data_IF_938253819765
#
_entry.id   IF_938253819765
#
_cell.length_a   1.000
_cell.length_b   1.000
_cell.length_c   1.000
_cell.angle_alpha   90.00
_cell.angle_beta   90.00
_cell.angle_gamma   90.00
#
_symmetry.space_group_name_H-M   'P 1'
#
loop_
_entity.id
_entity.type
_entity.pdbx_description
1 polymer ?
#
# COMPACT_ATOMS: atom_id res chain seq x y z
N UNK A 1 -41.32 9.89 34.05
CA UNK A 1 -41.01 9.15 32.68
C UNK A 1 -40.96 9.61 31.72
N UNK A 2 -39.66 9.69 31.26
CA UNK A 2 -39.64 9.90 29.60
C UNK A 2 -37.35 10.39 29.90
N UNK A 3 -36.89 9.15 29.09
CA UNK A 3 -35.22 9.08 28.88
C UNK A 3 -35.18 10.15 27.41
N UNK A 4 -34.11 11.23 28.03
CA UNK A 4 -33.64 11.94 26.69
C UNK A 4 -32.50 10.71 26.82
N UNK A 5 -32.83 9.54 25.69
CA UNK A 5 -32.05 9.01 24.57
C UNK A 5 -31.77 9.48 23.29
N UNK A 6 -30.48 10.53 23.20
CA UNK A 6 -30.45 10.94 21.52
C UNK A 6 -28.54 10.74 21.69
N UNK A 7 -28.71 9.91 21.23
CA UNK A 7 -27.00 9.27 20.07
C UNK A 7 -25.53 9.80 20.72
N UNK A 8 -25.05 8.83 21.02
CA UNK A 8 -23.17 9.94 20.91
C UNK A 8 -23.29 10.24 19.68
N UNK A 9 -22.30 11.23 19.50
CA UNK A 9 -21.77 11.43 18.16
C UNK A 9 -20.91 10.91 17.50
N UNK A 10 -20.47 10.89 16.52
CA UNK A 10 -19.81 9.81 15.48
C UNK A 10 -18.85 10.79 16.52
N UNK A 11 -17.89 9.45 16.57
CA UNK A 11 -16.50 9.52 17.45
C UNK A 11 -15.62 9.91 16.20
N UNK A 12 -14.80 10.77 16.26
CA UNK A 12 -14.05 11.26 15.36
C UNK A 12 -12.67 10.28 15.76
N UNK A 13 -12.50 9.31 15.78
CA UNK A 13 -12.07 8.44 15.64
C UNK A 13 -11.52 7.88 14.73
N UNK A 14 -11.12 8.38 13.43
CA UNK A 14 -11.10 7.96 11.93
C UNK A 14 -9.49 8.57 11.93
N UNK A 15 -9.12 8.53 13.20
CA UNK A 15 -7.16 8.80 12.87
C UNK A 15 -6.00 8.09 12.40
N UNK A 16 -6.76 6.70 11.32
CA UNK A 16 -5.76 6.68 10.43
C UNK A 16 -5.14 8.05 10.22
N UNK A 17 -4.16 8.02 10.51
CA UNK A 17 -2.38 9.02 10.33
C UNK A 17 -2.21 8.36 9.01
N UNK A 18 -2.96 8.98 7.72
CA UNK A 18 -2.47 8.86 6.64
C UNK A 18 -0.61 8.89 6.28
N UNK A 19 0.07 7.58 6.06
CA UNK A 19 1.28 7.81 6.08
C UNK A 19 2.09 9.03 5.29
N UNK A 20 2.52 10.11 5.52
CA UNK A 20 2.55 10.75 4.26
C UNK A 20 3.65 10.62 2.95
N UNK A 21 2.78 11.16 1.84
CA UNK A 21 3.27 10.74 0.88
C UNK A 21 4.95 11.11 0.53
N UNK A 22 6.07 10.56 0.23
CA UNK A 22 7.45 10.09 0.01
C UNK A 22 7.56 11.30 -1.19
N UNK A 23 8.30 12.41 -1.21
CA UNK A 23 8.46 13.34 -2.66
C UNK A 23 8.62 12.51 -3.73
N UNK A 24 9.84 11.57 -3.81
CA UNK A 24 10.39 10.96 -4.49
C UNK A 24 9.17 10.23 -5.68
N UNK A 25 7.76 9.74 -4.66
CA UNK A 25 7.20 8.77 -5.57
C UNK A 25 6.06 9.95 -5.66
N UNK A 26 5.76 11.46 -5.41
CA UNK A 26 4.52 11.95 -4.83
C UNK A 26 3.82 12.18 -6.61
N UNK A 27 4.56 12.05 -7.51
CA UNK A 27 3.88 12.53 -9.05
C UNK A 27 3.52 11.33 -9.89
N UNK A 28 4.03 10.05 -9.12
CA UNK A 28 3.69 8.38 -9.55
C UNK A 28 2.64 7.43 -8.30
N UNK A 29 1.57 8.57 -7.99
CA UNK A 29 0.95 8.03 -7.05
C UNK A 29 -0.48 8.60 -7.12
N UNK A 30 -1.76 8.45 -7.03
CA UNK A 30 -2.99 9.36 -6.75
C UNK A 30 -3.12 9.49 -5.19
N UNK A 31 -3.26 10.76 -5.64
CA UNK A 31 -3.51 11.14 -3.75
C UNK A 31 -4.62 10.78 -3.49
N UNK A 32 -5.77 10.44 -4.33
CA UNK A 32 -7.17 10.57 -3.59
C UNK A 32 -7.40 9.09 -2.98
N UNK A 33 -6.21 8.30 -3.41
CA UNK A 33 -6.21 6.47 -3.02
C UNK A 33 -5.32 6.20 -1.84
N UNK A 34 -4.47 7.07 -1.60
CA UNK A 34 -3.53 6.93 -0.73
C UNK A 34 -3.82 6.56 0.92
N UNK A 35 -3.57 5.38 1.09
CA UNK A 35 -3.94 4.65 2.73
C UNK A 35 -5.37 4.35 2.33
N UNK A 36 -5.82 4.22 1.67
CA UNK A 36 -7.24 3.67 1.62
C UNK A 36 -7.54 2.09 0.31
N UNK A 37 -6.12 1.13 0.79
CA UNK A 37 -6.23 -0.41 0.61
C UNK A 37 -7.04 -1.25 0.70
N UNK A 38 -8.36 -0.89 1.90
CA UNK A 38 -9.49 -1.44 1.97
C UNK A 38 -10.74 -0.48 0.63
N UNK A 39 -10.30 0.10 0.01
CA UNK A 39 -11.30 0.40 -1.42
C UNK A 39 -10.76 -0.19 -2.43
N UNK A 40 -9.73 -0.84 -2.07
CA UNK A 40 -8.73 -1.45 -3.76
C UNK A 40 -9.25 -2.69 -4.14
N UNK A 41 -10.45 -2.60 -5.33
CA UNK A 41 -10.79 -4.08 -5.68
C UNK A 41 -9.28 -4.33 -6.99
N UNK A 42 -8.77 -5.53 -6.13
CA UNK A 42 -7.62 -6.27 -7.07
C UNK A 42 -7.73 -6.84 -8.51
N UNK A 43 -9.55 -6.78 -8.42
CA UNK A 43 -10.18 -7.38 -9.98
C UNK A 43 -10.31 -6.56 -10.76
N UNK A 44 -10.58 -5.20 -10.28
CA UNK A 44 -11.36 -4.07 -10.82
C UNK A 44 -10.33 -3.73 -12.09
N UNK A 45 -9.99 -3.80 -13.50
CA UNK A 45 -9.78 -3.77 -14.52
C UNK A 45 -9.26 -1.96 -14.93
N UNK A 46 -10.14 -1.36 -14.20
CA UNK A 46 -10.63 0.38 -14.54
C UNK A 46 -9.09 0.97 -13.35
N UNK A 47 -8.39 0.05 -12.69
CA UNK A 47 -7.64 0.51 -11.63
C UNK A 47 -6.31 1.39 -12.97
N UNK A 48 -6.14 3.02 -12.62
CA UNK A 48 -5.10 3.50 -13.01
C UNK A 48 -3.45 2.96 -12.63
N UNK A 49 -3.27 2.83 -13.56
CA UNK A 49 -1.90 2.80 -12.88
C UNK A 49 -1.05 3.57 -11.66
N UNK A 50 -1.31 5.02 -11.56
CA UNK A 50 -1.62 5.39 -10.43
C UNK A 50 -2.34 5.45 -9.64
N UNK A 51 -2.59 4.79 -9.15
CA UNK A 51 -3.96 4.21 -8.36
C UNK A 51 -3.45 2.77 -7.66
N UNK A 52 -2.75 1.67 -8.19
CA UNK A 52 -2.20 0.38 -8.54
C UNK A 52 -0.93 1.34 -7.76
N UNK A 53 -0.37 2.36 -8.48
CA UNK A 53 0.79 2.43 -7.93
C UNK A 53 1.11 3.54 -5.84
N UNK A 54 -0.17 4.01 -5.85
CA UNK A 54 -0.59 4.26 -4.76
C UNK A 54 -0.59 3.33 -3.52
N UNK A 55 -1.44 2.02 -4.02
CA UNK A 55 -1.11 0.54 -2.82
C UNK A 55 0.14 0.39 -2.88
N UNK A 56 0.98 0.22 -3.63
CA UNK A 56 2.10 -0.03 -3.85
C UNK A 56 3.15 0.51 -2.83
N UNK A 57 3.07 1.73 -2.98
CA UNK A 57 3.39 2.90 -2.16
C UNK A 57 3.27 2.82 -1.08
N UNK A 58 2.13 2.69 -0.62
CA UNK A 58 1.75 2.81 0.75
C UNK A 58 2.05 1.86 1.55
N UNK A 59 1.68 0.48 1.13
CA UNK A 59 2.44 -0.60 1.61
C UNK A 59 4.18 -0.55 1.97
N UNK A 60 4.94 0.11 1.26
CA UNK A 60 6.37 0.26 1.34
C UNK A 60 6.74 1.01 2.37
N UNK A 61 5.52 2.07 2.67
CA UNK A 61 5.95 3.10 3.88
C UNK A 61 5.19 2.94 5.12
N UNK A 62 4.31 1.91 5.09
CA UNK A 62 3.58 0.96 6.18
C UNK A 62 4.71 -0.28 6.86
N UNK A 63 5.41 -0.87 5.63
CA UNK A 63 6.51 -1.72 6.22
C UNK A 63 7.52 -1.06 7.23
N UNK A 64 8.07 0.27 6.24
CA UNK A 64 8.68 0.61 7.27
C UNK A 64 8.52 1.39 8.29
N UNK A 65 7.26 2.09 8.26
CA UNK A 65 6.81 2.15 9.85
C UNK A 65 7.05 1.48 11.18
N UNK A 66 6.58 -0.04 10.41
CA UNK A 66 6.56 -1.19 11.22
C UNK A 66 7.79 -1.85 11.66
N UNK A 67 8.48 -1.16 10.65
CA UNK A 67 10.28 -2.30 10.83
C UNK A 67 10.45 -3.34 10.28
N UNK A 68 9.62 -3.87 9.39
CA UNK A 68 9.84 -4.81 8.68
C UNK A 68 10.97 -5.29 8.39
N UNK A 69 11.40 -6.05 8.32
CA UNK A 69 12.96 -6.77 7.78
C UNK A 69 13.05 -8.12 7.65
N UNK A 70 13.58 -8.53 6.75
CA UNK A 70 14.03 -9.81 6.18
C UNK A 70 12.94 -11.08 6.24
N UNK A 71 12.67 -11.89 6.77
CA UNK A 71 11.49 -13.05 7.04
C UNK A 71 10.37 -12.31 7.14
N UNK A 72 10.31 -11.36 8.13
CA UNK A 72 8.93 -10.73 8.63
C UNK A 72 8.69 -10.21 7.62
N UNK A 73 8.92 -9.08 6.90
CA UNK A 73 9.05 -8.43 5.49
C UNK A 73 7.92 -9.61 4.20
N UNK A 74 9.09 -10.26 4.11
CA UNK A 74 8.69 -11.69 3.15
C UNK A 74 7.30 -12.21 3.28
N UNK A 75 7.27 -12.29 4.76
CA UNK A 75 5.84 -12.71 4.76
C UNK A 75 4.31 -12.03 4.68
N UNK A 76 4.97 -10.54 5.16
CA UNK A 76 4.27 -9.50 4.87
C UNK A 76 3.56 -9.36 3.75
N UNK A 77 4.47 -9.14 2.88
CA UNK A 77 4.40 -8.87 1.50
C UNK A 77 3.98 -9.88 0.66
N UNK A 78 4.25 -11.26 0.91
CA UNK A 78 3.48 -12.11 0.17
C UNK A 78 1.87 -12.60 0.73
N UNK A 79 1.53 -12.36 2.01
CA UNK A 79 0.15 -11.92 2.58
C UNK A 79 -0.31 -11.05 1.07
N UNK A 80 0.04 -9.67 1.34
CA UNK A 80 -0.50 -8.50 0.51
C UNK A 80 -0.42 -9.01 -0.86
N UNK A 81 0.42 -9.52 -1.58
CA UNK A 81 0.43 -9.46 -2.94
C UNK A 81 0.46 -10.72 -3.46
N UNK A 82 0.16 -12.23 -2.74
CA UNK A 82 -0.51 -13.22 -2.90
C UNK A 82 -1.23 -13.26 -4.11
N UNK A 83 -2.51 -13.18 -3.83
CA UNK A 83 -3.90 -12.83 -4.83
C UNK A 83 -3.61 -11.69 -6.11
N UNK A 84 -2.62 -10.91 -6.36
CA UNK A 84 -2.40 -10.07 -6.87
C UNK A 84 -2.14 -10.63 -8.28
N UNK A 85 -3.20 -9.99 -9.47
CA UNK A 85 -2.72 -10.62 -10.64
C UNK A 85 -1.66 -10.01 -11.14
N UNK A 86 -1.02 -10.81 -11.99
CA UNK A 86 0.50 -10.60 -12.58
C UNK A 86 -0.13 -9.27 -13.19
N UNK A 87 -1.18 -9.44 -14.27
CA UNK A 87 -1.52 -8.01 -14.97
C UNK A 87 -1.66 -6.81 -14.52
N UNK A 88 -1.99 -6.74 -13.05
CA UNK A 88 -2.31 -5.45 -12.20
C UNK A 88 -0.75 -5.04 -11.66
N UNK A 89 -0.08 -6.07 -10.98
CA UNK A 89 1.32 -5.55 -10.83
C UNK A 89 2.15 -4.82 -12.13
N UNK A 90 1.93 -5.55 -13.52
CA UNK A 90 2.80 -4.55 -14.39
C UNK A 90 1.96 -3.07 -15.12
N UNK A 91 0.86 -3.49 -14.95
CA UNK A 91 0.48 -1.81 -15.03
C UNK A 91 0.77 -0.61 -13.95
N UNK A 92 1.64 -1.09 -12.96
CA UNK A 92 2.24 -0.43 -12.07
C UNK A 92 3.17 0.70 -12.25
N UNK A 93 3.65 2.15 -12.13
CA UNK A 93 4.43 2.56 -12.60
C UNK A 93 5.92 2.11 -12.05
N UNK A 94 6.90 2.28 -13.33
CA UNK A 94 8.20 1.62 -12.97
C UNK A 94 8.89 2.09 -11.97
N UNK A 95 8.73 3.24 -11.82
CA UNK A 95 9.32 3.94 -10.27
C UNK A 95 8.62 3.64 -8.93
N UNK A 96 7.54 3.07 -9.37
CA UNK A 96 6.78 2.02 -7.90
C UNK A 96 7.11 0.91 -7.42
N UNK A 97 7.35 0.16 -9.24
CA UNK A 97 8.07 -1.06 -8.90
C UNK A 97 9.55 -1.21 -8.46
N UNK A 98 10.14 -0.22 -8.98
CA UNK A 98 11.76 0.21 -8.24
C UNK A 98 11.87 -0.01 -7.05
N UNK A 99 10.98 1.06 -6.49
CA UNK A 99 10.83 1.36 -4.99
C UNK A 99 10.40 0.37 -4.01
N UNK A 100 9.61 -0.37 -4.33
CA UNK A 100 9.25 -1.55 -3.73
C UNK A 100 10.62 -2.27 -3.84
N UNK A 101 11.16 -2.69 -4.98
CA UNK A 101 12.27 -3.87 -4.88
C UNK A 101 13.32 -3.14 -4.10
N UNK A 102 13.93 -1.84 -4.48
CA UNK A 102 14.84 -1.25 -3.57
C UNK A 102 14.22 -1.39 -1.80
N UNK A 103 13.39 -1.05 -1.28
CA UNK A 103 13.10 -1.35 -0.26
C UNK A 103 13.52 -2.97 0.20
N UNK A 104 12.73 -4.19 -0.58
CA UNK A 104 13.38 -5.18 0.29
C UNK A 104 14.81 -5.43 0.14
N UNK A 105 15.32 -5.04 -1.04
CA UNK A 105 16.98 -5.53 -1.16
C UNK A 105 17.35 -4.91 0.36
N UNK A 106 17.14 -3.39 0.47
CA UNK A 106 17.98 -2.87 1.70
C UNK A 106 17.30 -3.04 2.90
N UNK A 107 16.42 -3.97 2.94
CA UNK A 107 15.58 -4.69 4.30
C UNK A 107 16.32 -5.66 4.74
N UNK A 108 17.15 -6.53 3.55
CA UNK A 108 17.36 -8.26 3.52
C UNK A 108 16.58 -9.08 2.63
N UNK A 109 15.59 -8.74 2.15
CA UNK A 109 15.23 -9.61 1.33
C UNK A 109 15.25 -9.45 0.17
N UNK A 110 16.06 -10.42 -0.56
CA UNK A 110 16.90 -11.10 -1.41
C UNK A 110 15.50 -11.45 -2.43
N UNK A 111 16.17 -10.71 -3.77
CA UNK A 111 14.98 -11.65 -5.16
C UNK A 111 15.99 -11.82 -5.89
N UNK A 112 15.97 -12.99 -6.31
CA UNK A 112 16.63 -13.65 -7.41
C UNK A 112 16.62 -12.90 -8.83
N UNK A 113 17.29 -11.97 -9.10
CA UNK A 113 16.51 -11.43 -10.24
C UNK A 113 16.76 -13.08 -11.79
N UNK A 114 15.96 -13.38 -11.81
CA UNK A 114 16.05 -14.21 -13.51
C UNK A 114 16.57 -13.21 -14.60
N UNK A 115 17.76 -12.79 -14.63
CA UNK A 115 18.80 -12.13 -15.73
C UNK A 115 18.47 -13.02 -17.21
N UNK A 116 17.61 -12.75 -17.96
CA UNK A 116 17.80 -13.36 -19.12
C UNK A 116 18.72 -12.25 -19.84
#
# INVERSE_FOLDING_TARGET
MASNRSSPAPSDDDRSLALPIPNKIRDSVDRATWGKIGDFDLLDPSHTPTQIGSVIGFLVEHYREQQFYGRALWSELLSDFEDWPEETFTKAPSLLTKYLRDFMVNQGVFMLINGK
#
